data_IF_293044649469
#
_entry.id   IF_293044649469
#
_cell.length_a   1.000
_cell.length_b   1.000
_cell.length_c   1.000
_cell.angle_alpha   90.00
_cell.angle_beta   90.00
_cell.angle_gamma   90.00
#
_symmetry.space_group_name_H-M   'P 1'
#
loop_
_entity.id
_entity.type
_entity.pdbx_description
1 polymer ?
#
# COMPACT_ATOMS: atom_id res chain seq x y z
N UNK A 1 0.38 23.19 6.41
CA UNK A 1 0.05 24.08 4.63
C UNK A 1 -0.61 22.77 3.98
N UNK A 2 0.15 21.65 4.00
CA UNK A 2 0.02 20.16 3.16
C UNK A 2 -1.33 19.61 3.02
N UNK A 3 -2.09 19.71 4.67
CA UNK A 3 -3.05 18.81 5.04
C UNK A 3 -4.30 19.93 4.50
N UNK A 4 -4.09 21.02 4.80
CA UNK A 4 -5.24 22.25 4.59
C UNK A 4 -5.30 22.19 2.80
N UNK A 5 -4.18 22.38 2.07
CA UNK A 5 -4.14 22.28 1.10
C UNK A 5 -4.79 21.00 0.19
N UNK A 6 -4.73 19.44 1.10
CA UNK A 6 -5.47 18.61 0.67
C UNK A 6 -6.80 18.76 1.01
N UNK A 7 -7.28 19.12 2.15
CA UNK A 7 -8.49 19.38 2.54
C UNK A 7 -9.09 20.44 1.86
N UNK A 8 -8.86 21.30 1.34
CA UNK A 8 -9.64 22.19 0.01
C UNK A 8 -9.45 21.79 -1.08
N UNK A 9 -8.82 20.50 -1.43
CA UNK A 9 -9.41 19.29 -2.59
C UNK A 9 -10.27 18.43 -2.49
N UNK A 10 -10.42 18.05 -1.05
CA UNK A 10 -11.25 17.04 -0.91
C UNK A 10 -13.07 17.40 -0.94
N UNK A 11 -13.54 16.55 -1.71
CA UNK A 11 -14.88 16.49 -1.78
C UNK A 11 -15.49 15.61 -0.52
N UNK A 12 -16.28 16.05 0.58
CA UNK A 12 -16.54 15.01 1.61
C UNK A 12 -15.57 13.80 2.12
N UNK A 13 -14.64 14.30 2.25
CA UNK A 13 -13.36 14.52 2.62
C UNK A 13 -12.36 13.00 2.09
N UNK A 14 -12.83 12.95 0.60
CA UNK A 14 -12.61 12.22 -0.39
C UNK A 14 -11.59 13.11 -1.44
N UNK A 15 -10.21 12.49 -1.94
CA UNK A 15 -9.42 13.41 -3.10
C UNK A 15 -9.69 12.13 -3.82
N UNK A 16 -10.25 13.00 -5.02
CA UNK A 16 -10.29 12.01 -6.27
C UNK A 16 -8.94 12.55 -7.30
N UNK A 17 -7.95 12.51 -7.09
CA UNK A 17 -6.49 13.46 -7.69
C UNK A 17 -5.42 12.55 -7.69
N UNK A 18 -4.49 12.12 -8.81
CA UNK A 18 -3.18 11.56 -8.55
C UNK A 18 -3.17 10.00 -9.21
N UNK A 19 -1.77 9.71 -9.15
CA UNK A 19 -1.72 8.46 -10.51
C UNK A 19 -2.28 7.29 -9.91
N UNK A 20 -2.61 6.93 -8.38
CA UNK A 20 -3.47 5.97 -7.89
C UNK A 20 -2.45 4.96 -8.00
N UNK A 21 -2.39 3.75 -7.63
CA UNK A 21 -1.06 2.78 -7.34
C UNK A 21 -0.54 2.26 -9.42
N UNK A 22 0.60 3.77 -9.00
CA UNK A 22 1.06 3.90 -10.09
C UNK A 22 1.81 2.39 -10.99
N UNK A 23 2.19 2.25 -12.15
CA UNK A 23 2.78 1.10 -12.57
C UNK A 23 1.98 -0.59 -12.50
N UNK A 24 0.47 -0.16 -11.73
CA UNK A 24 0.33 -1.79 -11.43
C UNK A 24 -0.26 -2.69 -12.51
N UNK A 25 0.29 -3.69 -12.55
CA UNK A 25 0.10 -4.94 -13.18
C UNK A 25 -1.07 -6.08 -13.89
N UNK A 26 -1.38 -5.99 -15.34
CA UNK A 26 -2.50 -6.66 -15.24
C UNK A 26 -2.08 -6.25 -16.86
N UNK A 27 -3.31 -7.37 -17.64
CA UNK A 27 -3.28 -7.05 -19.11
C UNK A 27 -4.42 -5.92 -19.85
N UNK A 28 -3.00 -5.03 -19.64
CA UNK A 28 -3.64 -3.71 -19.86
C UNK A 28 -1.76 -2.48 -20.13
N UNK A 29 -1.78 -1.69 -21.04
CA UNK A 29 -0.62 -0.90 -20.66
C UNK A 29 0.05 -0.33 -19.57
N UNK A 30 1.03 -0.37 -18.62
CA UNK A 30 1.21 0.57 -17.60
C UNK A 30 1.12 1.83 -17.78
N UNK A 31 1.19 2.80 -16.18
CA UNK A 31 0.91 3.53 -16.26
C UNK A 31 0.00 3.99 -15.20
N UNK A 32 -0.72 4.85 -15.24
CA UNK A 32 -1.98 5.31 -14.31
C UNK A 32 -2.52 4.00 -13.84
N UNK A 33 -3.17 4.02 -12.56
CA UNK A 33 -4.05 2.47 -11.57
C UNK A 33 -5.16 1.93 -12.67
N UNK A 34 -4.94 0.72 -12.90
CA UNK A 34 -6.09 0.33 -13.49
C UNK A 34 -6.95 -0.83 -12.73
N UNK A 35 -6.19 -1.08 -11.70
CA UNK A 35 -6.73 -2.06 -11.01
C UNK A 35 -7.19 -1.96 -9.78
N UNK A 36 -7.13 -0.72 -9.24
CA UNK A 36 -7.27 0.36 -7.65
C UNK A 36 -7.95 1.21 -8.29
N UNK A 37 -8.96 1.94 -7.59
CA UNK A 37 -9.39 3.46 -8.14
C UNK A 37 -8.34 4.10 -7.59
N UNK A 38 -7.98 5.11 -8.12
CA UNK A 38 -7.28 6.61 -7.87
C UNK A 38 -7.73 6.88 -6.36
N UNK A 39 -9.38 7.41 -6.59
CA UNK A 39 -9.70 8.14 -5.13
C UNK A 39 -9.34 7.43 -3.91
N UNK A 40 -9.34 5.64 -4.10
CA UNK A 40 -8.97 4.82 -2.88
C UNK A 40 -7.97 5.17 -2.46
N UNK A 41 -6.60 5.19 -3.15
CA UNK A 41 -5.02 5.22 -3.32
C UNK A 41 -5.03 6.81 -2.38
N UNK A 42 -5.61 7.63 -3.27
CA UNK A 42 -5.36 9.43 -2.68
C UNK A 42 -5.81 9.25 -1.51
N UNK A 43 -7.09 8.76 -1.01
CA UNK A 43 -7.83 9.28 -0.18
C UNK A 43 -7.00 8.20 1.58
N UNK A 44 -6.95 7.09 1.06
CA UNK A 44 -6.17 6.31 2.20
C UNK A 44 -4.50 6.99 2.41
N UNK A 45 -3.93 8.12 1.37
CA UNK A 45 -2.93 8.25 1.94
C UNK A 45 -3.07 10.28 2.36
N UNK A 46 -4.26 10.27 1.91
CA UNK A 46 -4.87 11.75 2.86
C UNK A 46 -5.25 11.10 4.63
N UNK A 47 -5.78 10.46 4.76
CA UNK A 47 -5.86 9.52 6.04
C UNK A 47 -4.74 9.59 6.76
N UNK A 48 -3.16 8.72 6.19
CA UNK A 48 -2.19 8.47 6.51
C UNK A 48 -0.86 9.90 7.14
N UNK A 49 -1.61 10.81 6.03
CA UNK A 49 -0.75 11.91 6.70
C UNK A 49 -1.27 13.09 7.77
N UNK A 50 -2.56 12.93 7.81
CA UNK A 50 -3.31 13.25 8.84
C UNK A 50 -2.54 12.83 10.18
N UNK A 51 -2.58 11.39 10.11
CA UNK A 51 -1.80 10.03 11.35
C UNK A 51 -0.70 10.82 11.63
N UNK A 52 0.00 11.07 10.54
CA UNK A 52 1.13 11.67 10.95
C UNK A 52 1.26 13.16 11.29
N UNK A 53 0.16 13.60 11.31
CA UNK A 53 0.28 15.15 12.06
C UNK A 53 -0.55 14.92 13.92
N UNK A 54 -1.39 13.75 13.60
CA UNK A 54 -1.64 13.64 14.92
C UNK A 54 -0.35 13.37 15.88
N UNK A 55 0.66 12.35 15.43
CA UNK A 55 1.73 12.14 16.13
C UNK A 55 2.95 13.28 16.43
N UNK A 56 3.06 14.21 15.19
CA UNK A 56 3.56 15.10 15.24
C UNK A 56 3.24 16.17 16.46
N UNK A 57 2.13 16.62 16.37
CA UNK A 57 1.30 16.73 17.67
C UNK A 57 1.48 16.50 18.90
N UNK A 58 1.16 15.55 18.95
CA UNK A 58 1.48 14.70 20.34
C UNK A 58 3.02 15.12 20.23
N UNK A 59 3.97 14.72 19.73
CA UNK A 59 5.48 15.12 19.74
C UNK A 59 5.65 16.70 20.54
N UNK A 60 5.06 17.43 20.21
CA UNK A 60 5.26 18.92 20.23
C UNK A 60 4.43 19.36 21.49
N UNK A 61 3.44 18.35 22.14
CA UNK A 61 2.71 18.92 23.11
C UNK A 61 1.73 19.51 22.27
N UNK A 62 1.19 20.02 21.61
CA UNK A 62 0.20 20.78 20.81
C UNK A 62 -1.34 19.72 20.98
N UNK A 63 -2.27 20.17 21.48
CA UNK A 63 -3.07 19.57 22.10
C UNK A 63 -4.11 19.63 21.37
N UNK A 64 -4.43 21.25 20.95
CA UNK A 64 -5.47 21.93 20.11
C UNK A 64 -5.06 20.74 18.34
N UNK A 65 -3.80 20.98 18.29
CA UNK A 65 -3.78 20.23 16.59
C UNK A 65 -3.62 18.31 16.70
N UNK A 66 -3.79 18.01 18.25
CA UNK A 66 -3.76 16.88 18.50
C UNK A 66 -5.69 16.52 18.18
N UNK A 67 -6.41 17.35 18.89
CA UNK A 67 -7.47 16.76 18.77
C UNK A 67 -8.57 17.29 17.29
N UNK A 68 -7.90 18.50 16.63
CA UNK A 68 -8.15 18.79 15.30
C UNK A 68 -7.83 17.66 14.10
N UNK A 69 -6.65 16.56 13.95
CA UNK A 69 -6.30 16.01 13.68
C UNK A 69 -7.13 14.70 13.64
N UNK A 70 -7.07 14.24 14.94
CA UNK A 70 -7.92 13.16 15.22
C UNK A 70 -9.28 13.18 15.02
N UNK A 71 -10.11 14.07 14.97
CA UNK A 71 -11.53 14.35 14.54
C UNK A 71 -11.41 14.09 13.22
N UNK A 72 -10.25 14.79 11.94
CA UNK A 72 -10.29 14.93 10.89
C UNK A 72 -9.68 13.64 10.35
N UNK A 73 -9.04 13.04 11.00
CA UNK A 73 -8.63 11.41 11.02
C UNK A 73 -9.99 10.24 11.30
N UNK A 74 -10.66 10.84 11.78
CA UNK A 74 -12.55 9.88 12.19
C UNK A 74 -13.33 10.09 10.94
N UNK A 75 -13.40 11.59 10.60
CA UNK A 75 -14.02 12.21 9.82
C UNK A 75 -13.79 11.21 7.88
N UNK A 76 -12.26 11.32 7.69
CA UNK A 76 -11.52 10.81 6.40
C UNK A 76 -12.30 9.36 6.38
N UNK A 77 -11.71 8.64 7.94
CA UNK A 77 -12.03 7.38 7.42
C UNK A 77 -13.33 6.44 7.36
N UNK A 78 -14.43 7.47 8.12
CA UNK A 78 -15.51 7.56 8.00
C UNK A 78 -16.15 7.57 6.34
N UNK A 79 -15.15 8.65 5.97
CA UNK A 79 -16.19 8.54 4.75
C UNK A 79 -15.32 7.60 3.75
N UNK A 80 -14.10 7.41 3.60
CA UNK A 80 -13.53 6.23 3.43
C UNK A 80 -14.08 4.92 3.18
N UNK A 81 -14.79 4.77 4.17
CA UNK A 81 -15.43 3.34 4.32
C UNK A 81 -16.86 3.32 3.43
N UNK A 82 -17.53 4.21 4.11
CA UNK A 82 -18.73 4.76 3.26
C UNK A 82 -18.94 4.45 1.64
N UNK A 83 -17.76 4.96 1.12
CA UNK A 83 -17.75 4.94 -0.17
C UNK A 83 -16.86 3.53 -0.84
N UNK A 84 -15.61 3.09 -0.18
CA UNK A 84 -15.05 2.28 -0.85
C UNK A 84 -15.19 0.78 -0.30
N UNK A 85 -15.60 0.61 1.09
CA UNK A 85 -15.96 -0.42 1.86
C UNK A 85 -16.97 -1.57 1.07
N UNK A 86 -17.29 -2.44 0.90
CA UNK A 86 -18.53 -3.32 0.80
C UNK A 86 -19.10 -4.44 1.61
N UNK A 87 -19.45 -4.33 2.75
CA UNK A 87 -19.35 -4.78 3.82
C UNK A 87 -19.88 -6.37 4.11
N UNK A 88 -21.02 -6.82 2.95
CA UNK A 88 -21.75 -8.28 2.64
C UNK A 88 -20.05 -8.92 1.99
N UNK A 89 -19.35 -8.19 1.13
CA UNK A 89 -18.22 -8.71 0.98
C UNK A 89 -17.02 -8.67 1.39
N UNK A 90 -16.89 -8.19 2.55
CA UNK A 90 -15.44 -7.80 3.21
C UNK A 90 -14.65 -7.39 2.03
N UNK A 91 -14.56 -6.30 1.54
CA UNK A 91 -13.80 -5.85 0.22
C UNK A 91 -13.60 -4.55 0.26
N UNK A 92 -12.90 -3.94 -0.46
CA UNK A 92 -12.75 -2.55 -0.60
C UNK A 92 -12.21 -2.38 -2.76
N UNK A 93 -13.45 -0.94 -2.70
CA UNK A 93 -12.86 -0.78 -4.38
C UNK A 93 -13.31 -2.04 -4.99
N UNK A 94 -12.45 -2.47 -5.93
CA UNK A 94 -12.22 -3.24 -7.16
C UNK A 94 -11.97 -5.10 -6.69
N UNK A 95 -11.55 -4.44 -5.09
CA UNK A 95 -11.02 -6.52 -4.43
C UNK A 95 -9.81 -6.35 -5.20
N UNK A 96 -8.71 -5.65 -5.64
CA UNK A 96 -7.60 -5.51 -5.90
C UNK A 96 -6.65 -6.08 -4.72
N UNK A 97 -5.26 -6.20 -5.31
CA UNK A 97 -4.44 -6.46 -3.82
C UNK A 97 -3.84 -5.23 -3.11
N UNK A 98 -3.83 -3.73 -3.83
CA UNK A 98 -3.85 -2.69 -3.60
C UNK A 98 -4.87 -1.89 -2.58
N UNK A 99 -6.16 -2.15 -3.26
CA UNK A 99 -7.90 -2.01 -2.89
C UNK A 99 -8.15 -2.96 -1.24
N UNK A 100 -7.18 -3.95 -1.17
CA UNK A 100 -7.37 -4.25 -0.15
C UNK A 100 -6.11 -4.17 1.06
N UNK A 101 -4.98 -4.33 0.86
CA UNK A 101 -3.75 -4.43 1.54
C UNK A 101 -3.55 -2.86 2.48
N UNK A 102 -3.68 -2.02 1.50
CA UNK A 102 -4.07 -0.42 1.67
C UNK A 102 -4.18 0.29 3.20
N UNK A 103 -6.03 -0.09 3.01
CA UNK A 103 -6.72 -0.27 4.12
C UNK A 103 -6.44 -0.70 5.57
N UNK A 104 -6.06 -2.21 5.05
CA UNK A 104 -5.67 -3.12 6.30
C UNK A 104 -4.26 -2.53 6.90
N UNK A 105 -3.29 -1.98 6.38
CA UNK A 105 -2.04 -1.85 7.10
C UNK A 105 -2.17 -0.08 7.85
N UNK A 106 -3.33 0.15 6.91
CA UNK A 106 -3.45 1.85 7.67
C UNK A 106 -4.10 1.92 8.74
N UNK A 107 -4.75 1.15 8.79
CA UNK A 107 -6.11 0.59 9.83
C UNK A 107 -7.30 1.17 9.51
N UNK A 108 -7.47 1.15 8.34
CA UNK A 108 -9.20 2.29 7.98
C UNK A 108 -9.91 0.96 7.93
N UNK A 109 -9.85 -0.29 7.97
CA UNK A 109 -10.62 -1.59 8.04
C UNK A 109 -11.64 -1.60 9.40
N UNK A 110 -12.84 -1.63 9.29
CA UNK A 110 -14.22 -2.12 10.47
C UNK A 110 -12.93 -2.89 11.35
N UNK A 111 -13.69 -3.01 12.84
CA UNK A 111 -12.94 -3.68 13.41
C UNK A 111 -13.73 -4.75 13.55
N UNK A 112 -13.14 -6.33 13.50
CA UNK A 112 -13.61 -7.16 13.30
C UNK A 112 -13.25 -7.54 12.21
N UNK A 113 -13.47 -7.10 10.74
CA UNK A 113 -13.80 -7.12 9.94
C UNK A 113 -12.12 -7.53 8.92
N UNK A 114 -10.57 -7.39 9.41
CA UNK A 114 -9.50 -7.67 9.20
C UNK A 114 -9.06 -8.50 8.62
N UNK A 115 -9.71 -9.87 9.35
CA UNK A 115 -9.64 -11.26 8.88
C UNK A 115 -9.90 -11.36 7.46
N UNK A 116 -11.32 -11.37 7.50
CA UNK A 116 -11.89 -11.28 6.32
C UNK A 116 -11.40 -10.84 5.09
N UNK A 117 -11.24 -9.02 5.19
CA UNK A 117 -10.14 -8.59 4.22
C UNK A 117 -9.04 -8.96 3.90
N UNK A 118 -8.74 -9.72 5.16
CA UNK A 118 -6.98 -10.08 4.92
C UNK A 118 -6.80 -11.54 3.76
N UNK A 119 -7.99 -12.42 4.06
CA UNK A 119 -8.32 -13.84 3.51
C UNK A 119 -8.83 -13.13 1.90
N UNK A 120 -9.61 -12.34 1.64
CA UNK A 120 -9.90 -11.97 -0.01
C UNK A 120 -8.60 -11.51 -0.92
N UNK A 121 -7.39 -11.11 0.15
CA UNK A 121 -6.63 -10.26 -0.27
C UNK A 121 -5.48 -11.67 -0.55
N UNK A 122 -5.62 -12.55 0.27
CA UNK A 122 -4.69 -14.13 -0.05
C UNK A 122 -5.77 -14.86 -0.87
N UNK A 123 -7.00 -14.37 -1.12
CA UNK A 123 -7.76 -15.55 -1.98
C UNK A 123 -7.21 -14.72 -3.55
N UNK A 124 -7.26 -13.28 -3.55
CA UNK A 124 -7.11 -12.62 -4.67
C UNK A 124 -5.43 -13.24 -5.65
N UNK A 125 -4.20 -13.28 -4.26
CA UNK A 125 -3.06 -13.52 -4.74
C UNK A 125 -2.75 -14.94 -5.36
N UNK A 126 -3.77 -15.93 -4.92
CA UNK A 126 -4.03 -17.25 -5.41
C UNK A 126 -4.46 -17.43 -6.55
N UNK A 127 -5.63 -16.36 -7.00
CA UNK A 127 -6.09 -16.33 -8.30
C UNK A 127 -5.30 -15.88 -9.14
N UNK A 128 -4.64 -15.09 -8.88
CA UNK A 128 -3.45 -14.08 -10.14
C UNK A 128 -2.05 -15.52 -10.21
N UNK A 129 -2.39 -17.01 -9.26
CA UNK A 129 -1.08 -18.09 -9.76
C UNK A 129 -0.27 -17.45 -9.21
N UNK A 130 0.17 -17.03 -7.60
CA UNK A 130 0.66 -16.42 -6.68
C UNK A 130 1.62 -14.85 -7.23
N UNK A 131 1.26 -14.45 -7.98
CA UNK A 131 1.67 -13.07 -8.50
C UNK A 131 1.15 -11.82 -7.68
N UNK A 132 1.90 -10.47 -7.96
CA UNK A 132 1.11 -9.57 -7.14
C UNK A 132 0.27 -8.72 -8.58
N UNK A 133 -0.04 -8.23 -7.98
CA UNK A 133 -1.00 -6.74 -9.53
C UNK A 133 -0.60 -5.71 -9.07
N UNK A 134 -0.29 -4.98 -8.14
CA UNK A 134 0.33 -4.15 -7.16
C UNK A 134 1.36 -3.15 -8.11
N UNK A 135 1.33 -1.91 -8.29
CA UNK A 135 2.27 -1.55 -8.67
C UNK A 135 3.27 -0.66 -7.67
N UNK A 136 3.69 0.42 -7.55
CA UNK A 136 4.78 0.59 -7.17
C UNK A 136 4.28 1.45 -5.76
N UNK A 137 3.18 2.06 -5.36
CA UNK A 137 2.36 2.50 -4.80
C UNK A 137 2.34 0.80 -3.68
N UNK A 138 1.42 0.55 -4.23
CA UNK A 138 0.64 -0.38 -3.43
C UNK A 138 1.75 -1.93 -3.43
N UNK A 139 2.66 -2.03 -3.52
CA UNK A 139 3.48 -2.91 -3.43
C UNK A 139 4.15 -3.29 -2.13
N UNK A 140 4.27 -1.54 -1.73
CA UNK A 140 4.64 -1.47 -0.13
C UNK A 140 3.60 -1.76 0.83
N UNK A 141 2.40 -1.46 0.78
CA UNK A 141 1.24 -2.01 1.88
C UNK A 141 0.95 -3.49 1.56
N UNK A 142 1.15 -4.25 0.44
CA UNK A 142 0.82 -5.65 0.00
C UNK A 142 2.22 -5.94 1.21
N UNK A 143 3.03 -6.07 1.15
CA UNK A 143 4.64 -6.13 1.38
C UNK A 143 3.96 -6.56 3.29
N UNK A 144 4.12 -5.26 3.87
CA UNK A 144 3.83 -5.40 4.96
C UNK A 144 2.83 -6.01 5.79
N UNK A 145 1.14 -5.75 4.86
CA UNK A 145 0.23 -6.15 5.49
C UNK A 145 0.37 -7.72 5.75
N UNK A 146 1.33 -8.56 4.42
CA UNK A 146 1.58 -9.85 4.50
C UNK A 146 2.35 -10.16 5.60
N UNK A 147 3.66 -10.04 6.16
CA UNK A 147 4.68 -9.79 6.66
C UNK A 147 3.96 -9.78 8.11
N UNK A 148 3.44 -8.66 8.08
CA UNK A 148 2.64 -8.39 9.42
C UNK A 148 1.73 -9.53 10.38
N UNK A 149 1.51 -9.95 9.17
CA UNK A 149 0.31 -10.87 9.64
C UNK A 149 0.82 -12.70 9.40
N UNK A 150 2.30 -12.46 9.22
CA UNK A 150 2.60 -13.99 9.31
C UNK A 150 2.93 -14.66 7.98
N UNK A 151 2.45 -14.09 6.66
CA UNK A 151 2.34 -14.66 5.71
C UNK A 151 4.01 -15.22 4.40
N UNK A 152 4.80 -14.98 5.39
CA UNK A 152 6.00 -14.86 4.64
C UNK A 152 6.28 -15.63 3.80
N UNK A 153 5.65 -17.40 3.92
CA UNK A 153 5.88 -18.36 3.25
C UNK A 153 5.09 -17.97 1.41
N UNK A 154 4.08 -17.03 1.74
CA UNK A 154 3.18 -16.65 0.75
C UNK A 154 4.35 -15.43 -0.16
N UNK A 155 4.75 -14.52 0.65
CA UNK A 155 5.92 -13.56 0.64
C UNK A 155 7.13 -14.01 -0.89
N UNK A 156 7.70 -15.03 0.09
CA UNK A 156 8.53 -15.95 -0.42
C UNK A 156 8.30 -16.79 -1.92
N UNK A 157 7.23 -17.34 -2.06
CA UNK A 157 6.13 -17.54 -3.28
C UNK A 157 5.88 -16.66 -4.32
N UNK A 158 5.51 -16.09 -3.94
CA UNK A 158 5.01 -14.23 -4.91
C UNK A 158 6.38 -13.95 -5.24
N UNK A 159 7.48 -13.88 -4.52
CA UNK A 159 9.07 -13.37 -5.43
C UNK A 159 9.75 -14.43 -5.60
N UNK A 160 9.45 -15.93 -5.72
CA UNK A 160 9.87 -16.50 -6.24
C UNK A 160 10.12 -16.97 -8.13
N UNK A 161 9.35 -16.31 -8.88
CA UNK A 161 8.79 -15.89 -9.69
C UNK A 161 10.00 -15.78 -10.80
N UNK A 162 10.22 -16.33 -12.22
CA UNK A 162 11.64 -15.95 -13.43
C UNK A 162 10.34 -15.11 -14.62
N UNK A 163 8.93 -15.37 -13.99
CA UNK A 163 7.94 -14.59 -15.08
C UNK A 163 7.40 -13.55 -14.36
N UNK A 164 6.87 -12.83 -15.18
CA UNK A 164 6.14 -11.40 -15.00
C UNK A 164 4.92 -11.67 -14.55
N UNK A 165 4.78 -10.68 -13.36
CA UNK A 165 5.18 -9.76 -12.55
C UNK A 165 6.22 -10.20 -11.83
N UNK A 166 7.87 -10.62 -11.71
CA UNK A 166 8.61 -11.11 -10.52
C UNK A 166 10.07 -9.90 -11.02
N UNK A 167 10.42 -10.31 -9.60
CA UNK A 167 12.25 -9.82 -9.99
C UNK A 167 13.26 -10.95 -10.31
N UNK A 168 12.86 -12.43 -10.58
CA UNK A 168 13.52 -13.32 -11.47
C UNK A 168 13.62 -12.85 -12.92
N UNK A 169 12.37 -11.89 -13.07
CA UNK A 169 12.22 -11.93 -14.67
C UNK A 169 12.56 -10.45 -14.87
N UNK A 170 12.74 -9.77 -14.62
CA UNK A 170 13.74 -8.38 -14.75
C UNK A 170 15.62 -9.18 -14.91
N UNK A 171 15.56 -9.79 -13.94
CA UNK A 171 17.40 -10.39 -14.56
C UNK A 171 17.21 -10.94 -15.57
N UNK A 172 16.02 -11.87 -16.12
CA UNK A 172 16.44 -12.65 -16.93
C UNK A 172 17.07 -11.80 -18.36
N UNK A 173 16.01 -10.74 -18.35
CA UNK A 173 15.87 -9.86 -19.53
C UNK A 173 17.07 -8.66 -18.90
N UNK A 174 17.83 -9.01 -18.11
CA UNK A 174 19.50 -8.49 -18.20
C UNK A 174 19.24 -7.19 -17.17
N UNK A 175 18.68 -6.85 -16.43
CA UNK A 175 18.21 -5.65 -14.74
C UNK A 175 19.77 -6.65 -14.15
N UNK A 176 20.41 -5.38 -14.17
CA UNK A 176 21.62 -5.31 -13.03
C UNK A 176 20.81 -4.69 -11.75
N UNK A 177 19.85 -3.75 -12.04
CA UNK A 177 19.47 -2.42 -10.84
C UNK A 177 17.90 -2.91 -10.93
N UNK A 178 17.12 -2.02 -9.91
CA UNK A 178 15.61 -2.52 -10.09
C UNK A 178 14.91 -1.95 -10.75
N UNK A 179 14.10 -2.08 -11.93
CA UNK A 179 13.59 -1.19 -12.69
C UNK A 179 11.74 -0.90 -12.63
N UNK A 180 11.84 0.37 -13.35
CA UNK A 180 10.47 1.45 -13.06
C UNK A 180 9.69 0.57 -13.17
N UNK A 181 9.70 -0.47 -14.35
CA UNK A 181 8.04 -1.29 -13.89
C UNK A 181 8.58 -2.75 -14.79
N UNK A 182 7.52 -3.90 -14.04
CA UNK A 182 8.10 -5.32 -14.12
C UNK A 182 8.74 -6.16 -15.21
N UNK A 183 7.87 -5.42 -16.68
CA UNK A 183 9.06 -5.91 -17.43
C UNK A 183 10.07 -4.98 -18.09
N UNK A 184 11.11 -4.82 -18.00
CA UNK A 184 12.26 -4.22 -18.54
C UNK A 184 12.42 -3.77 -19.83
N UNK A 185 11.42 -4.34 -20.65
CA UNK A 185 12.29 -4.63 -22.27
C UNK A 185 10.73 -3.43 -22.53
N UNK A 186 10.17 -2.72 -21.83
CA UNK A 186 9.14 -1.57 -22.36
C UNK A 186 9.47 0.01 -21.86
N UNK A 187 11.16 -0.12 -22.16
CA UNK A 187 10.95 1.36 -22.04
C UNK A 187 10.97 2.37 -21.01
N UNK A 188 11.17 1.46 -19.90
CA UNK A 188 11.33 2.27 -18.67
C UNK A 188 12.36 2.99 -17.84
N UNK A 189 12.40 3.30 -16.92
CA UNK A 189 14.02 3.12 -16.05
C UNK A 189 14.40 2.20 -15.73
N UNK A 190 15.47 1.79 -16.20
CA UNK A 190 16.72 0.70 -15.29
C UNK A 190 17.35 1.26 -13.91
N UNK A 191 17.39 2.14 -13.32
CA UNK A 191 17.29 2.67 -12.13
C UNK A 191 16.68 3.24 -11.37
N UNK A 192 15.40 2.80 -10.64
CA UNK A 192 14.40 2.84 -10.05
C UNK A 192 14.08 2.49 -8.66
N UNK A 193 14.28 3.01 -7.78
CA UNK A 193 14.09 2.56 -6.29
C UNK A 193 12.31 2.21 -5.82
N UNK A 194 11.91 2.45 -6.46
CA UNK A 194 10.64 1.70 -6.32
C UNK A 194 10.04 0.18 -6.19
N UNK A 195 10.87 -0.49 -6.66
CA UNK A 195 10.52 -1.67 -7.18
C UNK A 195 11.21 -2.39 -5.37
N UNK A 196 12.40 -1.52 -4.64
CA UNK A 196 13.06 -1.51 -3.49
C UNK A 196 12.03 -2.20 -2.17
N UNK A 197 10.94 -2.32 -2.16
CA UNK A 197 10.30 -2.72 -0.87
C UNK A 197 10.34 -4.08 -0.76
N UNK A 198 10.62 -4.78 -0.98
CA UNK A 198 11.13 -6.60 -0.74
C UNK A 198 12.28 -6.05 0.24
N UNK A 199 13.28 -5.31 0.08
CA UNK A 199 14.53 -5.11 0.94
C UNK A 199 13.75 -5.02 2.71
N UNK A 200 13.01 -4.52 2.93
CA UNK A 200 12.43 -4.40 4.18
C UNK A 200 11.57 -5.77 5.05
N UNK A 201 11.50 -6.52 3.70
CA UNK A 201 10.78 -7.93 4.23
C UNK A 201 12.14 -8.87 4.13
N UNK A 202 13.04 -8.69 3.57
CA UNK A 202 14.30 -9.08 4.12
C UNK A 202 15.07 -9.33 5.38
N UNK A 203 15.16 -7.54 5.58
CA UNK A 203 15.44 -7.32 7.06
C UNK A 203 15.00 -7.88 7.89
N UNK A 204 13.87 -7.67 8.22
CA UNK A 204 12.67 -7.76 9.20
C UNK A 204 11.98 -9.06 9.18
N UNK A 205 11.63 -9.69 8.52
CA UNK A 205 11.40 -11.03 8.28
C UNK A 205 12.07 -12.00 8.39
N UNK A 206 12.96 -12.13 7.22
CA UNK A 206 13.59 -13.44 7.17
C UNK A 206 15.05 -13.19 7.95
N UNK A 207 15.48 -11.75 8.68
CA UNK A 207 16.54 -11.62 9.47
C UNK A 207 16.30 -11.15 10.56
N UNK A 208 14.83 -11.14 10.93
CA UNK A 208 14.16 -10.52 12.12
C UNK A 208 14.74 -9.40 13.10
N UNK A 209 15.91 -8.51 11.90
CA UNK A 209 16.11 -6.87 12.28
C UNK A 209 15.28 -6.22 12.78
N UNK A 210 14.67 -6.17 13.38
CA UNK A 210 13.97 -5.62 13.76
C UNK A 210 14.35 -3.75 14.53
N UNK A 211 14.20 -2.18 14.68
CA UNK A 211 14.45 -1.17 15.46
C UNK A 211 13.08 -1.22 16.06
N UNK A 212 13.57 -1.76 17.41
CA UNK A 212 12.15 -1.41 18.39
C UNK A 212 12.41 -0.07 19.20
N UNK A 213 13.54 0.88 18.43
CA UNK A 213 13.05 2.33 18.74
C UNK A 213 13.71 3.42 17.90
N UNK A 214 12.99 4.68 17.81
CA UNK A 214 13.43 5.14 16.08
C UNK A 214 14.85 5.34 16.27
N UNK A 215 15.79 5.84 14.97
CA UNK A 215 17.04 5.45 14.91
C UNK A 215 17.55 4.17 14.94
N UNK A 216 16.92 3.36 15.38
CA UNK A 216 17.83 1.98 15.62
C UNK A 216 18.30 2.16 16.81
N UNK A 217 17.99 2.70 17.98
CA UNK A 217 18.81 3.27 19.38
C UNK A 217 18.57 1.66 20.06
N UNK A 218 17.87 0.94 19.62
CA UNK A 218 17.58 -0.45 19.90
C UNK A 218 17.06 -1.27 18.85
N UNK A 219 17.73 -2.71 18.47
CA UNK A 219 17.28 -3.27 17.81
C UNK A 219 16.54 -4.76 18.50
#
# INVERSE_FOLDING_TARGET
RYVDYLATRAEGHILSFGLGDWYDYGNFRAGFSRNTPVPLVATAHYYMIVKYMIRAAQMVGNNYDEIYFTNLATEIRNAFNEKFYQEEKKTYGTGSQCSLSLPLYLGLTPEGDEKAVLNNLIADIKKNGNHLTTGDVGNRYLFQTLAENGLDELMYTMHNHEDVPGYGFQQKFGATTLTEQWDPRQGSSWNHFMMGQIDEWFFKSLAGIRSAKPGMSEV
#
